data_IF_923246356593
#
_entry.id   IF_923246356593
#
_cell.length_a   1.000
_cell.length_b   1.000
_cell.length_c   1.000
_cell.angle_alpha   90.00
_cell.angle_beta   90.00
_cell.angle_gamma   90.00
#
_symmetry.space_group_name_H-M   'P 1'
#
loop_
_entity.id
_entity.type
_entity.pdbx_description
1 polymer ?
#
# COMPACT_ATOMS: atom_id res chain seq x y z
N UNK A 1 -33.46 -68.35 6.26
CA UNK A 1 -32.40 -67.51 6.68
C UNK A 1 -32.28 -66.16 5.79
N UNK A 2 -31.87 -65.00 7.18
CA UNK A 2 -31.51 -63.83 7.00
C UNK A 2 -32.60 -63.03 6.38
N UNK A 3 -32.86 -61.57 6.73
CA UNK A 3 -32.44 -61.52 8.60
C UNK A 3 -32.00 -59.73 8.01
N UNK A 4 -32.50 -58.89 7.44
CA UNK A 4 -32.09 -57.55 7.48
C UNK A 4 -32.96 -56.35 8.45
N UNK A 5 -32.57 -55.96 9.38
CA UNK A 5 -33.13 -55.15 10.11
C UNK A 5 -33.48 -53.23 10.05
N UNK A 6 -34.80 -52.83 10.33
CA UNK A 6 -34.79 -51.36 9.88
C UNK A 6 -34.27 -50.89 11.24
N UNK A 7 -33.30 -49.74 11.01
CA UNK A 7 -32.87 -48.90 11.93
C UNK A 7 -33.42 -47.80 12.06
N UNK A 8 -34.82 -47.53 13.26
CA UNK A 8 -34.93 -45.84 13.12
C UNK A 8 -34.77 -45.17 13.94
N UNK A 9 -33.79 -44.21 13.67
CA UNK A 9 -32.86 -43.24 14.58
C UNK A 9 -34.32 -41.81 14.78
N UNK A 10 -34.61 -41.87 15.68
CA UNK A 10 -35.35 -40.83 16.37
C UNK A 10 -34.81 -39.05 16.29
N UNK A 11 -35.29 -38.61 15.21
CA UNK A 11 -35.31 -36.95 15.33
C UNK A 11 -35.04 -36.61 16.60
N UNK A 12 -33.99 -35.60 16.95
CA UNK A 12 -33.87 -34.72 18.34
C UNK A 12 -34.29 -32.76 17.60
N UNK A 13 -35.40 -32.22 18.28
CA UNK A 13 -35.70 -30.91 18.02
C UNK A 13 -34.73 -29.90 18.27
N UNK A 14 -34.26 -29.11 17.77
CA UNK A 14 -33.41 -28.05 17.37
C UNK A 14 -34.40 -26.84 17.90
N UNK A 15 -34.10 -26.41 19.46
CA UNK A 15 -34.55 -25.57 20.09
C UNK A 15 -33.97 -24.28 19.74
N UNK A 16 -34.28 -23.13 18.91
CA UNK A 16 -34.31 -21.63 18.56
C UNK A 16 -34.17 -21.04 19.95
N UNK A 17 -32.35 -20.75 19.91
CA UNK A 17 -32.32 -19.78 20.50
C UNK A 17 -32.21 -18.26 19.76
N UNK A 18 -33.36 -17.45 20.21
CA UNK A 18 -33.49 -15.75 19.69
C UNK A 18 -32.40 -14.88 20.47
N UNK A 19 -31.44 -14.39 20.70
CA UNK A 19 -30.57 -13.42 20.64
C UNK A 19 -31.96 -11.98 20.73
N UNK A 20 -31.72 -11.36 21.69
CA UNK A 20 -32.74 -9.99 21.86
C UNK A 20 -32.19 -9.38 21.18
N UNK A 21 -33.00 -8.45 20.35
CA UNK A 21 -32.49 -7.23 20.27
C UNK A 21 -32.68 -6.30 20.96
N UNK A 22 -31.16 -5.94 21.03
CA UNK A 22 -31.18 -4.37 22.26
C UNK A 22 -31.25 -3.08 20.99
N UNK A 23 -31.74 -2.45 21.75
CA UNK A 23 -32.27 -0.78 21.87
C UNK A 23 -30.87 -0.23 21.44
N UNK A 24 -30.83 0.70 20.35
CA UNK A 24 -30.04 1.55 19.95
C UNK A 24 -31.05 2.66 20.45
N UNK A 25 -30.40 4.24 20.99
CA UNK A 25 -30.30 5.13 21.38
C UNK A 25 -30.85 5.98 20.03
N UNK A 26 -31.90 6.72 20.35
CA UNK A 26 -31.62 8.16 19.55
C UNK A 26 -30.56 9.47 19.29
N UNK A 27 -30.26 9.91 18.13
CA UNK A 27 -29.98 10.73 17.64
C UNK A 27 -28.90 11.71 17.99
N UNK A 28 -28.20 12.14 16.75
CA UNK A 28 -27.33 13.36 17.09
C UNK A 28 -27.72 14.06 15.58
N UNK A 29 -27.96 15.15 15.13
CA UNK A 29 -28.55 16.15 14.09
C UNK A 29 -27.31 16.71 13.13
N UNK A 30 -26.83 16.38 12.13
CA UNK A 30 -26.10 16.77 11.24
C UNK A 30 -26.41 18.19 10.92
N UNK A 31 -25.32 19.04 11.26
CA UNK A 31 -25.30 20.57 11.08
C UNK A 31 -24.64 20.53 9.44
N UNK A 32 -25.99 21.12 8.64
CA UNK A 32 -24.92 21.59 7.41
C UNK A 32 -24.06 22.45 7.98
N UNK A 33 -22.73 22.14 7.14
CA UNK A 33 -22.02 23.37 6.39
C UNK A 33 -21.81 23.74 5.04
N UNK A 34 -22.83 24.96 4.72
CA UNK A 34 -22.59 25.71 3.58
C UNK A 34 -21.53 25.94 3.32
N UNK A 35 -20.28 25.37 2.02
CA UNK A 35 -19.38 26.26 1.78
C UNK A 35 -19.47 27.28 0.56
N UNK A 36 -19.37 27.85 0.93
CA UNK A 36 -19.33 29.48 -0.41
C UNK A 36 -17.71 28.90 -1.00
N UNK A 37 -18.19 28.74 -2.46
CA UNK A 37 -17.27 29.28 -3.57
C UNK A 37 -16.42 30.42 -3.46
N UNK A 38 -15.49 30.60 -3.44
CA UNK A 38 -14.55 32.29 -3.77
C UNK A 38 -13.77 31.93 -5.18
N UNK A 39 -14.17 32.33 -6.21
CA UNK A 39 -13.19 32.31 -7.39
C UNK A 39 -12.10 33.25 -7.06
N UNK A 40 -10.86 32.42 -6.96
CA UNK A 40 -9.81 33.47 -7.30
C UNK A 40 -9.25 33.35 -8.39
N UNK A 41 -9.07 34.53 -8.82
CA UNK A 41 -8.61 35.00 -9.93
C UNK A 41 -6.88 34.91 -9.81
N UNK A 42 -6.09 34.29 -10.69
CA UNK A 42 -4.81 34.47 -11.03
C UNK A 42 -4.29 35.06 -12.27
N UNK A 43 -4.04 36.45 -12.26
CA UNK A 43 -3.52 36.61 -13.99
C UNK A 43 -1.98 36.58 -13.80
N UNK A 44 -1.62 36.22 -14.54
CA UNK A 44 -0.06 35.90 -15.75
C UNK A 44 0.36 37.29 -15.98
N UNK A 45 1.88 36.74 -15.41
CA UNK A 45 2.77 38.06 -16.17
C UNK A 45 4.37 37.30 -16.57
N UNK A 46 4.53 37.22 -17.75
CA UNK A 46 5.86 36.89 -18.34
C UNK A 46 7.41 38.29 -18.00
N UNK A 47 8.09 37.67 -17.47
CA UNK A 47 9.12 38.51 -17.56
C UNK A 47 10.28 37.31 -17.29
N UNK A 48 11.32 37.56 -18.02
CA UNK A 48 11.93 38.13 -18.64
C UNK A 48 13.52 37.43 -19.26
N UNK A 49 13.87 37.85 -20.87
CA UNK A 49 15.28 36.94 -21.10
C UNK A 49 16.67 37.69 -20.51
N UNK A 50 17.43 36.69 -20.57
CA UNK A 50 19.40 36.97 -20.67
C UNK A 50 19.61 37.73 -19.31
N UNK A 51 20.85 37.08 -19.05
CA UNK A 51 22.14 37.69 -18.92
C UNK A 51 23.25 36.67 -18.89
N UNK A 52 23.97 36.19 -19.45
CA UNK A 52 25.33 35.90 -19.57
C UNK A 52 25.77 37.02 -19.35
N UNK A 53 26.76 36.94 -18.32
CA UNK A 53 28.06 37.82 -18.34
C UNK A 53 29.29 36.54 -17.31
N UNK A 54 30.47 36.78 -18.28
CA UNK A 54 32.00 35.99 -18.14
C UNK A 54 32.76 36.92 -17.19
N UNK A 55 33.37 36.20 -16.02
CA UNK A 55 34.91 36.22 -15.71
C UNK A 55 35.37 38.25 -15.40
N UNK A 56 35.93 37.72 -14.18
CA UNK A 56 37.62 38.63 -13.91
C UNK A 56 38.05 38.36 -12.73
N UNK A 57 38.99 37.37 -12.47
CA UNK A 57 40.01 37.39 -12.63
C UNK A 57 40.80 38.87 -11.27
N UNK A 58 41.19 38.20 -10.30
CA UNK A 58 42.34 38.80 -9.15
C UNK A 58 42.90 39.95 -8.78
N UNK A 59 43.04 40.27 -8.06
CA UNK A 59 44.04 41.12 -7.07
C UNK A 59 44.35 40.45 -5.72
N UNK A 60 45.65 40.60 -5.55
CA UNK A 60 46.43 40.56 -4.01
C UNK A 60 46.64 41.73 -3.63
N UNK A 61 47.26 41.31 -2.81
CA UNK A 61 48.25 42.29 -1.57
C UNK A 61 47.93 42.97 -0.48
N UNK A 62 48.46 43.26 0.59
CA UNK A 62 48.66 43.64 1.47
C UNK A 62 47.90 43.21 2.67
N UNK A 63 47.91 42.64 4.02
CA UNK A 63 49.13 43.47 5.25
C UNK A 63 48.93 44.03 5.85
N UNK A 64 48.18 43.37 7.27
CA UNK A 64 47.93 44.34 8.25
C UNK A 64 48.19 43.70 9.23
N UNK A 65 49.19 43.68 10.51
CA UNK A 65 49.51 43.32 11.62
C UNK A 65 48.66 43.69 13.05
N UNK A 66 48.82 42.33 13.48
CA UNK A 66 48.76 42.61 15.23
C UNK A 66 47.32 43.17 15.55
N UNK A 67 46.70 42.49 16.29
CA UNK A 67 46.28 42.72 17.99
C UNK A 67 45.43 41.21 18.12
N UNK A 68 46.45 40.66 19.09
CA UNK A 68 45.73 39.65 19.89
C UNK A 68 44.87 40.33 20.86
N UNK A 69 43.53 40.61 20.85
CA UNK A 69 42.33 40.50 21.71
C UNK A 69 42.22 38.80 22.23
N UNK A 70 42.62 38.55 23.66
CA UNK A 70 42.34 37.24 24.10
C UNK A 70 40.65 37.86 25.11
N UNK A 71 39.73 37.96 23.83
CA UNK A 71 38.44 37.70 24.59
C UNK A 71 38.24 36.16 25.12
N UNK A 72 38.35 35.69 26.08
CA UNK A 72 37.76 34.49 26.70
C UNK A 72 35.83 34.48 26.44
N UNK A 73 35.94 34.16 24.82
CA UNK A 73 34.67 33.77 24.23
C UNK A 73 34.80 32.33 24.89
N UNK A 74 33.59 32.15 25.85
CA UNK A 74 33.39 30.56 26.33
C UNK A 74 32.44 30.75 25.19
N UNK A 75 32.88 29.98 24.14
CA UNK A 75 32.17 29.60 23.27
C UNK A 75 31.22 27.90 24.33
N UNK A 76 30.37 28.10 24.97
CA UNK A 76 29.61 27.09 24.69
C UNK A 76 29.19 26.34 23.34
N UNK A 77 30.04 25.76 22.89
CA UNK A 77 29.80 24.54 22.67
C UNK A 77 28.71 23.91 23.42
N UNK A 78 27.61 24.38 22.53
CA UNK A 78 25.88 23.42 22.43
C UNK A 78 26.24 22.98 21.83
N UNK A 79 26.69 21.62 22.62
CA UNK A 79 26.97 20.12 22.13
C UNK A 79 25.50 19.60 22.21
N UNK A 80 24.80 20.24 21.04
CA UNK A 80 23.52 19.84 20.45
C UNK A 80 23.99 17.97 20.71
N UNK A 81 23.18 17.62 21.70
CA UNK A 81 23.33 16.22 22.06
C UNK A 81 22.94 15.76 21.30
N UNK A 82 23.18 14.72 20.47
CA UNK A 82 22.63 14.24 18.91
C UNK A 82 21.29 13.56 19.60
N UNK A 83 20.20 14.31 18.65
CA UNK A 83 19.17 13.92 19.39
C UNK A 83 18.94 12.42 18.99
N UNK A 84 18.87 11.58 20.27
CA UNK A 84 19.35 10.10 20.02
C UNK A 84 18.19 9.55 19.46
N UNK A 85 18.43 9.31 18.17
CA UNK A 85 17.62 8.69 17.21
C UNK A 85 16.75 7.58 17.68
N UNK A 86 15.54 7.81 17.97
CA UNK A 86 14.76 7.04 19.21
C UNK A 86 15.05 6.11 18.54
N UNK A 87 15.69 4.78 19.31
CA UNK A 87 16.00 3.74 18.93
C UNK A 87 14.59 2.47 18.62
N UNK A 88 14.57 1.75 18.04
CA UNK A 88 13.59 0.42 18.23
C UNK A 88 13.14 -0.03 19.53
N UNK A 89 11.95 0.08 19.69
CA UNK A 89 11.69 0.04 20.49
C UNK A 89 12.28 -1.84 21.10
N UNK A 90 12.46 -1.94 22.38
CA UNK A 90 13.10 -3.29 22.97
C UNK A 90 12.15 -4.32 22.50
N UNK A 91 10.88 -4.17 22.42
CA UNK A 91 9.54 -5.20 22.58
C UNK A 91 7.91 -4.77 21.71
N UNK A 92 7.80 -5.49 20.51
CA UNK A 92 7.04 -4.91 19.81
C UNK A 92 5.63 -5.50 20.26
N UNK A 93 4.90 -4.10 20.75
CA UNK A 93 3.64 -4.07 21.52
C UNK A 93 2.33 -4.63 20.94
N UNK A 94 2.25 -4.93 19.79
CA UNK A 94 0.74 -5.31 19.04
C UNK A 94 0.65 -6.71 19.55
N UNK A 95 -0.98 -6.58 19.66
CA UNK A 95 -1.57 -8.23 19.29
C UNK A 95 -1.92 -8.73 18.38
N UNK A 96 -1.21 -7.75 17.39
CA UNK A 96 -1.47 -8.95 16.13
C UNK A 96 0.03 -8.49 14.74
N UNK A 97 -0.32 -9.14 13.65
CA UNK A 97 0.80 -9.53 12.59
C UNK A 97 1.01 -8.18 12.25
N UNK A 98 2.02 -7.55 12.14
CA UNK A 98 2.31 -5.92 11.63
C UNK A 98 0.95 -5.01 11.67
N UNK A 99 0.28 -4.89 12.20
CA UNK A 99 -0.78 -4.41 12.74
C UNK A 99 -0.47 -3.25 14.23
N UNK A 100 0.74 -2.96 14.22
CA UNK A 100 0.99 -2.19 15.43
C UNK A 100 2.23 -0.88 15.21
N UNK A 101 2.17 -0.02 15.40
CA UNK A 101 3.26 1.40 15.53
C UNK A 101 3.11 1.57 16.97
N UNK A 102 4.47 2.22 17.20
CA UNK A 102 4.38 2.65 18.75
C UNK A 102 3.64 4.06 19.20
N UNK A 103 2.89 5.12 17.91
CA UNK A 103 2.40 5.97 17.81
C UNK A 103 1.82 6.15 16.94
N UNK A 104 0.57 6.74 16.66
CA UNK A 104 0.11 7.97 15.28
C UNK A 104 0.95 8.49 14.89
N UNK A 105 1.44 9.16 13.77
CA UNK A 105 2.19 10.01 13.36
C UNK A 105 1.18 11.56 13.49
N UNK A 106 2.09 13.19 13.29
CA UNK A 106 1.17 14.12 13.43
C UNK A 106 2.23 14.72 12.07
N UNK A 107 1.74 14.46 10.70
CA UNK A 107 2.26 14.77 9.50
C UNK A 107 1.48 14.34 8.62
N UNK A 108 1.11 15.60 7.48
CA UNK A 108 0.42 16.34 6.78
C UNK A 108 0.37 15.02 5.60
N UNK A 109 -1.07 14.40 5.47
CA UNK A 109 -1.38 13.36 4.36
C UNK A 109 -1.06 12.00 5.12
N UNK A 110 -0.44 11.85 5.98
CA UNK A 110 -0.92 10.50 7.18
C UNK A 110 -2.14 9.94 7.11
N UNK A 111 -3.42 10.69 7.00
CA UNK A 111 -4.54 10.14 7.25
C UNK A 111 -5.10 9.08 5.33
N UNK A 112 -3.98 9.75 4.41
CA UNK A 112 -4.26 9.31 2.89
C UNK A 112 -3.67 8.52 2.18
N UNK A 113 -2.04 8.12 3.19
CA UNK A 113 -1.25 7.36 2.54
C UNK A 113 0.01 6.75 3.89
N UNK A 114 0.46 5.38 3.63
CA UNK A 114 1.12 5.04 4.59
C UNK A 114 2.66 5.75 4.83
N UNK A 115 3.30 6.40 3.67
CA UNK A 115 3.98 7.34 3.97
C UNK A 115 4.47 8.46 2.77
N UNK A 116 3.73 9.54 3.83
CA UNK A 116 3.48 11.06 2.98
C UNK A 116 5.08 11.62 2.60
N UNK A 117 4.53 12.44 1.49
CA UNK A 117 6.01 13.56 1.95
C UNK A 117 7.69 13.02 1.13
N UNK A 118 8.98 12.94 1.64
CA UNK A 118 9.94 13.17 1.29
C UNK A 118 11.13 12.49 2.31
N UNK A 119 10.94 11.57 2.96
CA UNK A 119 11.85 11.41 4.04
C UNK A 119 13.38 10.77 3.89
N UNK A 120 14.05 11.63 4.70
CA UNK A 120 15.49 11.81 4.50
C UNK A 120 16.54 10.16 5.13
N UNK A 121 15.69 9.71 6.02
CA UNK A 121 16.15 8.17 6.60
C UNK A 121 15.15 7.17 6.99
N UNK A 122 15.36 5.94 6.69
CA UNK A 122 14.86 4.86 7.06
C UNK A 122 15.45 3.87 7.76
N UNK A 123 14.58 3.37 9.08
CA UNK A 123 15.23 2.31 9.81
C UNK A 123 14.35 1.63 10.24
N UNK A 124 14.90 -0.16 9.92
CA UNK A 124 13.54 -1.15 10.21
C UNK A 124 14.48 -2.07 11.55
N UNK A 125 13.30 -2.24 12.14
CA UNK A 125 13.32 -2.52 13.57
C UNK A 125 12.85 -4.12 13.09
N UNK A 126 13.43 -5.29 13.48
CA UNK A 126 13.15 -6.86 13.29
C UNK A 126 12.49 -7.58 14.76
N UNK A 127 11.55 -8.35 14.58
CA UNK A 127 10.59 -8.84 15.77
C UNK A 127 10.49 -10.10 15.46
N UNK A 128 11.33 -11.67 15.13
CA UNK A 128 11.19 -12.74 14.71
C UNK A 128 10.02 -12.86 16.01
N UNK A 129 9.20 -14.07 15.68
CA UNK A 129 8.28 -14.57 16.32
C UNK A 129 7.74 -16.02 15.93
N UNK A 130 6.30 -15.66 16.48
CA UNK A 130 5.04 -16.73 15.63
C UNK A 130 3.73 -16.05 14.93
N UNK A 131 3.18 -16.27 14.35
CA UNK A 131 1.57 -15.82 14.12
C UNK A 131 0.59 -16.22 14.82
N UNK A 132 0.88 -17.44 15.98
CA UNK A 132 -0.03 -18.45 17.34
C UNK A 132 0.38 -17.89 18.49
N UNK A 133 1.21 -16.59 18.74
CA UNK A 133 1.65 -16.31 19.58
C UNK A 133 2.19 -14.66 19.47
N UNK A 134 1.63 -13.62 19.31
CA UNK A 134 1.69 -12.38 18.95
C UNK A 134 1.80 -11.76 19.91
N UNK A 135 2.98 -11.00 19.80
CA UNK A 135 3.00 -9.53 21.12
C UNK A 135 3.75 -9.88 21.73
N UNK A 136 4.83 -8.56 22.20
CA UNK A 136 5.95 -8.91 22.80
C UNK A 136 7.39 -9.80 22.24
N UNK A 137 7.02 -9.89 21.21
CA UNK A 137 8.62 -10.06 20.45
C UNK A 137 9.41 -9.07 20.80
N UNK A 138 10.89 -9.76 21.09
CA UNK A 138 12.05 -8.99 21.35
C UNK A 138 12.41 -8.63 20.21
N UNK A 139 13.18 -7.48 20.25
CA UNK A 139 13.97 -6.43 19.11
C UNK A 139 15.53 -7.46 18.88
N UNK A 140 15.73 -8.28 17.48
CA UNK A 140 16.60 -8.93 16.88
C UNK A 140 17.50 -8.01 16.36
N UNK A 141 16.90 -7.15 15.81
CA UNK A 141 18.09 -6.45 15.10
C UNK A 141 17.73 -5.61 14.24
N UNK A 142 18.22 -4.31 14.18
CA UNK A 142 17.72 -2.94 12.77
C UNK A 142 18.63 -2.61 12.07
N UNK A 143 18.04 -2.36 11.31
CA UNK A 143 19.07 -1.98 9.80
C UNK A 143 18.45 -0.56 9.13
N UNK A 144 19.40 0.67 9.14
CA UNK A 144 19.56 1.51 8.01
C UNK A 144 19.66 1.32 7.43
N UNK A 145 17.79 1.97 6.00
CA UNK A 145 17.79 2.40 4.65
C UNK A 145 18.60 3.70 4.27
N UNK A 146 19.78 3.70 3.63
CA UNK A 146 20.72 4.84 3.54
C UNK A 146 19.97 5.70 1.82
N UNK A 147 20.12 4.59 0.80
CA UNK A 147 20.19 5.56 -0.65
C UNK A 147 18.95 5.31 -1.31
N UNK A 148 18.10 4.00 -0.42
CA UNK A 148 16.58 3.59 -1.17
C UNK A 148 15.42 4.47 -0.07
N UNK A 149 15.70 5.22 0.24
CA UNK A 149 14.61 5.64 1.61
C UNK A 149 13.08 6.09 0.56
N UNK A 150 13.56 7.38 -0.25
CA UNK A 150 12.07 8.19 -1.16
C UNK A 150 12.11 6.69 -2.11
N UNK A 151 12.27 5.42 -2.15
CA UNK A 151 11.80 4.59 -3.46
C UNK A 151 11.15 3.67 -2.21
N UNK A 152 11.69 3.73 -0.99
CA UNK A 152 10.76 2.80 0.11
C UNK A 152 9.69 3.62 0.10
N UNK A 153 9.97 5.19 0.79
CA UNK A 153 8.00 6.01 0.84
C UNK A 153 7.72 5.98 -0.46
N UNK A 154 8.26 6.26 -1.44
CA UNK A 154 7.23 6.11 -3.17
C UNK A 154 6.75 4.48 -2.22
N UNK A 155 7.13 3.83 -3.07
CA UNK A 155 6.72 2.19 -3.11
C UNK A 155 5.08 1.78 -2.14
N UNK A 156 5.89 2.56 -0.52
CA UNK A 156 4.75 2.53 0.42
C UNK A 156 3.52 3.16 0.57
N UNK A 157 3.93 4.44 -0.35
CA UNK A 157 2.25 5.55 -0.59
C UNK A 157 1.42 5.54 -1.73
N UNK A 158 2.06 4.71 -2.29
CA UNK A 158 1.04 3.83 -3.38
C UNK A 158 0.38 2.78 -3.32
N UNK A 159 0.79 1.79 -2.10
CA UNK A 159 -0.13 0.66 -1.80
C UNK A 159 -1.51 1.26 -1.35
N UNK A 160 -2.44 0.60 -2.05
CA UNK A 160 -4.26 1.07 -1.80
C UNK A 160 -4.38 0.81 0.15
N UNK A 161 -4.88 2.26 0.62
CA UNK A 161 -5.43 2.13 1.52
C UNK A 161 -6.94 1.44 1.89
N UNK A 162 -7.17 0.42 2.69
CA UNK A 162 -8.38 -0.43 3.13
C UNK A 162 -8.80 0.10 4.64
N UNK A 163 -10.69 0.37 4.83
CA UNK A 163 -10.64 0.32 6.26
C UNK A 163 -10.53 -0.72 6.85
N UNK A 164 -10.75 -1.94 6.46
CA UNK A 164 -11.33 -3.16 6.92
C UNK A 164 -10.37 -4.38 7.57
N UNK A 165 -10.57 -5.03 8.60
CA UNK A 165 -9.86 -6.44 8.62
C UNK A 165 -10.40 -7.43 7.68
N UNK A 166 -9.88 -8.41 7.22
CA UNK A 166 -10.20 -9.46 6.72
C UNK A 166 -9.61 -10.90 7.15
N UNK A 167 -10.50 -11.93 6.90
CA UNK A 167 -10.22 -12.85 6.63
C UNK A 167 -9.57 -14.08 6.43
N UNK A 168 -8.07 -14.38 7.16
CA UNK A 168 -7.22 -15.05 6.27
C UNK A 168 -7.01 -16.67 7.00
N UNK A 169 -6.70 -17.16 6.15
CA UNK A 169 -6.63 -18.66 6.61
C UNK A 169 -5.14 -18.55 7.61
N UNK A 170 -5.81 -19.66 8.89
CA UNK A 170 -5.21 -18.82 10.34
C UNK A 170 -4.25 -20.32 9.86
N UNK A 171 -3.10 -20.34 9.09
CA UNK A 171 -1.70 -20.88 8.90
C UNK A 171 -0.77 -20.89 9.79
N UNK A 172 -0.68 -21.35 11.25
CA UNK A 172 0.57 -21.09 12.39
C UNK A 172 1.54 -21.33 11.55
N UNK A 173 2.61 -20.49 12.05
CA UNK A 173 4.21 -20.69 11.43
C UNK A 173 5.04 -19.32 12.14
N UNK A 174 6.23 -19.42 11.45
CA UNK A 174 7.37 -18.13 11.21
C UNK A 174 6.68 -17.41 10.93
N UNK A 175 6.94 -15.84 11.93
CA UNK A 175 6.90 -14.63 11.36
C UNK A 175 7.82 -13.83 12.27
N UNK A 176 7.78 -12.71 11.26
CA UNK A 176 8.86 -11.62 11.81
C UNK A 176 7.49 -10.34 11.55
N UNK A 177 7.80 -9.58 12.62
CA UNK A 177 6.82 -8.46 13.21
C UNK A 177 8.26 -7.26 12.58
N UNK A 178 7.80 -6.41 11.25
CA UNK A 178 8.69 -4.87 11.42
C UNK A 178 7.77 -3.96 12.09
N UNK A 179 9.04 -2.97 12.22
CA UNK A 179 8.83 -1.53 12.30
C UNK A 179 9.69 -0.72 11.36
N UNK A 180 9.40 0.09 10.74
CA UNK A 180 9.96 1.20 9.45
C UNK A 180 10.05 2.70 10.79
N UNK A 181 10.98 2.75 10.82
CA UNK A 181 11.09 4.38 10.99
C UNK A 181 11.31 5.22 10.09
N UNK A 182 10.55 6.32 9.72
CA UNK A 182 10.89 7.36 8.50
C UNK A 182 11.28 8.93 9.52
N UNK A 183 12.52 9.11 9.48
CA UNK A 183 12.97 10.20 10.00
C UNK A 183 12.52 11.68 8.32
N UNK A 184 12.16 12.73 9.03
CA UNK A 184 12.14 13.70 8.05
C UNK A 184 12.71 15.35 8.43
N UNK A 185 13.14 15.79 7.83
CA UNK A 185 13.82 17.34 7.52
C UNK A 185 13.70 17.85 8.93
N UNK A 186 12.48 17.98 9.64
CA UNK A 186 12.19 18.86 10.59
C UNK A 186 12.04 18.27 12.03
N UNK A 187 12.63 16.90 11.81
CA UNK A 187 12.97 15.86 12.88
C UNK A 187 11.34 15.27 12.98
N UNK A 188 10.48 14.90 12.65
CA UNK A 188 9.60 14.59 13.00
C UNK A 188 9.67 12.93 12.20
N UNK A 189 8.85 12.14 12.82
CA UNK A 189 8.76 10.90 12.19
C UNK A 189 7.37 9.95 12.42
N UNK A 190 7.70 8.95 11.10
CA UNK A 190 6.59 8.24 11.03
C UNK A 190 7.01 6.52 11.18
N UNK A 191 6.24 5.97 12.06
CA UNK A 191 5.99 4.58 12.24
C UNK A 191 5.15 3.67 11.09
N UNK A 192 5.29 3.09 10.22
CA UNK A 192 5.16 1.69 9.62
C UNK A 192 5.48 0.44 10.26
N UNK A 193 4.04 0.02 10.54
CA UNK A 193 4.02 -1.63 10.52
C UNK A 193 3.35 -2.43 9.68
N UNK A 194 4.75 -3.29 9.61
CA UNK A 194 4.20 -4.85 8.88
C UNK A 194 4.53 -6.50 9.40
N UNK A 195 4.99 -6.78 8.64
CA UNK A 195 5.12 -8.37 8.72
C UNK A 195 5.60 -9.33 7.59
N UNK A 196 6.40 -10.12 7.50
CA UNK A 196 6.75 -11.39 7.03
C UNK A 196 6.12 -12.19 7.94
N UNK A 197 5.32 -13.38 7.12
CA UNK A 197 4.39 -14.80 7.04
C UNK A 197 4.07 -15.67 6.39
N UNK A 198 3.50 -16.74 6.90
CA UNK A 198 3.46 -17.96 6.02
C UNK A 198 2.12 -17.78 5.25
N UNK A 199 1.53 -16.67 4.97
CA UNK A 199 0.31 -16.70 4.46
C UNK A 199 -0.13 -15.77 3.59
N UNK A 200 1.02 -14.91 3.66
CA UNK A 200 1.24 -13.67 3.02
C UNK A 200 -0.14 -12.55 3.28
N UNK A 201 -0.45 -12.74 4.47
CA UNK A 201 -1.59 -11.81 4.97
C UNK A 201 -1.32 -11.18 6.07
N UNK A 202 -1.05 -10.36 6.04
CA UNK A 202 -0.57 -9.02 6.88
C UNK A 202 -0.77 -7.75 6.51
N UNK A 203 -1.72 -6.60 7.13
CA UNK A 203 -1.65 -5.10 7.09
C UNK A 203 -0.42 -4.90 7.11
N UNK A 204 0.18 -3.64 6.48
CA UNK A 204 0.89 -2.57 6.72
C UNK A 204 0.01 -1.22 7.01
N UNK A 205 0.45 -0.42 8.09
CA UNK A 205 0.11 0.41 8.55
C UNK A 205 0.56 1.30 9.36
N UNK A 206 0.55 2.48 9.31
CA UNK A 206 1.20 3.89 9.96
C UNK A 206 0.42 3.80 11.24
N UNK A 207 -1.10 3.51 12.15
CA UNK A 207 -1.09 3.79 12.59
C UNK A 207 -2.79 4.39 12.69
N UNK A 208 -2.85 5.30 11.56
CA UNK A 208 -3.66 5.98 10.71
C UNK A 208 -4.67 4.77 10.34
N UNK A 209 -3.78 4.47 8.77
CA UNK A 209 -4.38 4.20 7.95
C UNK A 209 -3.80 2.67 7.70
N UNK A 210 -4.38 1.83 7.04
CA UNK A 210 -3.79 0.35 6.62
C UNK A 210 -3.93 -0.09 5.09
N UNK A 211 -2.91 -1.23 5.13
CA UNK A 211 -3.04 -1.75 3.45
C UNK A 211 -2.86 -3.36 3.68
N UNK A 212 -3.64 -3.82 2.89
CA UNK A 212 -3.98 -5.11 2.65
C UNK A 212 -2.89 -5.48 1.78
N UNK A 213 -1.55 -4.67 0.90
CA UNK A 213 -0.97 -5.24 0.02
C UNK A 213 0.44 -6.02 0.77
N UNK A 214 0.85 -6.85 0.42
CA UNK A 214 1.87 -7.75 1.10
C UNK A 214 2.94 -6.96 0.72
N UNK A 215 4.13 -6.50 1.68
CA UNK A 215 5.57 -6.20 1.20
C UNK A 215 6.37 -6.67 2.33
N UNK A 216 5.77 -7.65 2.87
CA UNK A 216 7.16 -8.50 4.13
C UNK A 216 7.93 -9.00 3.54
N UNK A 217 8.32 -9.81 2.13
CA UNK A 217 9.43 -10.29 1.62
C UNK A 217 10.27 -9.12 1.48
N UNK A 218 10.03 -8.12 0.28
CA UNK A 218 10.49 -6.63 0.51
C UNK A 218 11.15 -5.94 1.71
N UNK A 219 9.95 -5.99 2.47
CA UNK A 219 11.08 -5.35 4.16
C UNK A 219 12.25 -6.52 5.08
N UNK A 220 12.26 -7.86 4.59
CA UNK A 220 12.82 -8.83 4.98
C UNK A 220 14.13 -8.90 4.22
N UNK A 221 14.29 -8.59 2.72
CA UNK A 221 15.10 -8.66 1.74
C UNK A 221 16.06 -7.19 2.21
N UNK A 222 14.95 -6.00 2.53
CA UNK A 222 15.85 -4.85 3.01
C UNK A 222 16.26 -4.73 4.06
N UNK A 223 16.39 -5.12 5.11
CA UNK A 223 16.10 -5.42 6.39
C UNK A 223 17.79 -5.93 6.26
N UNK A 224 17.89 -7.45 5.59
CA UNK A 224 19.10 -8.22 5.57
C UNK A 224 20.09 -6.99 5.17
N UNK A 225 19.94 -6.16 3.93
CA UNK A 225 20.50 -5.84 2.66
C UNK A 225 21.11 -4.53 2.99
N UNK A 226 20.06 -3.73 3.52
CA UNK A 226 20.25 -2.27 3.55
C UNK A 226 19.92 -1.43 2.74
N UNK A 227 18.80 -2.47 1.47
CA UNK A 227 18.45 -1.79 0.04
C UNK A 227 17.23 -2.03 -0.13
N UNK A 228 16.53 -1.19 -0.27
CA UNK A 228 14.83 -1.60 -0.42
C UNK A 228 14.74 -1.62 -1.93
N UNK A 229 13.83 -2.92 -2.19
CA UNK A 229 13.49 -2.95 -3.94
C UNK A 229 12.29 -4.25 -3.74
N UNK A 230 11.04 -3.67 -4.15
CA UNK A 230 10.21 -4.24 -4.44
C UNK A 230 10.64 -5.65 -5.85
N UNK A 231 10.43 -6.45 -5.61
CA UNK A 231 10.72 -7.97 -6.79
C UNK A 231 9.75 -7.51 -7.84
N UNK A 232 9.46 -7.63 -9.03
CA UNK A 232 8.55 -7.66 -9.98
C UNK A 232 8.39 -9.15 -10.09
N UNK A 233 7.20 -9.35 -10.11
CA UNK A 233 6.52 -11.39 -10.41
C UNK A 233 7.32 -11.56 -11.13
N UNK A 234 7.60 -12.85 -11.30
CA UNK A 234 8.90 -13.94 -12.04
C UNK A 234 7.89 -13.72 -13.20
N UNK A 235 6.92 -13.60 -13.33
CA UNK A 235 5.33 -14.22 -14.48
C UNK A 235 4.80 -12.45 -14.05
N UNK A 236 4.30 -11.70 -15.17
CA UNK A 236 3.93 -9.99 -15.15
C UNK A 236 2.41 -10.85 -15.21
N UNK A 237 1.78 -12.06 -15.70
CA UNK A 237 0.34 -12.41 -15.17
C UNK A 237 0.07 -12.71 -13.53
N UNK A 238 0.70 -12.90 -12.86
CA UNK A 238 1.15 -13.83 -11.71
C UNK A 238 1.41 -12.91 -10.35
N UNK A 239 1.86 -11.33 -10.80
CA UNK A 239 1.72 -10.65 -9.25
C UNK A 239 0.78 -10.16 -8.98
N UNK A 240 0.82 -9.95 -7.51
CA UNK A 240 -0.31 -9.35 -6.62
C UNK A 240 -0.02 -7.98 -7.47
N UNK A 241 -1.36 -7.50 -8.29
CA UNK A 241 -1.23 -5.94 -8.41
C UNK A 241 -2.40 -4.90 -7.55
N UNK A 242 -1.69 -3.70 -7.70
CA UNK A 242 -2.78 -2.50 -6.79
C UNK A 242 -1.61 -1.54 -6.38
N UNK A 243 -2.91 -0.50 -6.80
CA UNK A 243 -2.30 0.93 -6.60
C UNK A 243 -3.35 2.07 -5.70
N UNK A 244 -2.91 2.64 -4.91
CA UNK A 244 -3.66 3.48 -4.66
C UNK A 244 -4.94 4.23 -5.66
N UNK A 245 -6.03 4.96 -5.18
CA UNK A 245 -7.01 4.55 -6.03
C UNK A 245 -7.85 3.68 -6.46
N UNK A 246 -7.49 2.64 -6.40
CA UNK A 246 -8.51 1.23 -6.29
C UNK A 246 -9.21 1.21 -5.80
N UNK A 247 -9.40 1.53 -4.58
CA UNK A 247 -10.52 1.97 -3.57
C UNK A 247 -11.63 2.89 -3.97
N UNK A 248 -11.26 3.42 -5.17
CA UNK A 248 -12.24 4.63 -5.71
C UNK A 248 -12.60 4.67 -7.14
N UNK A 249 -11.75 3.77 -7.76
CA UNK A 249 -11.54 3.35 -9.10
C UNK A 249 -11.77 2.18 -9.37
N UNK A 250 -11.74 1.40 -10.52
CA UNK A 250 -11.58 -0.16 -10.63
C UNK A 250 -9.94 -0.23 -11.44
N UNK A 251 -9.47 1.17 -12.03
CA UNK A 251 -8.47 1.01 -12.54
C UNK A 251 -8.43 3.22 -12.45
N UNK A 252 -6.83 3.40 -11.73
CA UNK A 252 -6.81 5.24 -11.57
C UNK A 252 -6.06 5.25 -13.00
N UNK A 253 -6.43 6.73 -12.67
CA UNK A 253 -6.37 7.49 -14.15
C UNK A 253 -5.06 7.54 -14.59
N UNK A 254 -5.21 8.02 -15.95
CA UNK A 254 -3.67 8.19 -16.70
C UNK A 254 -2.76 6.61 -16.48
N UNK A 255 -3.26 5.51 -16.83
CA UNK A 255 -2.57 4.31 -17.15
C UNK A 255 -1.60 4.62 -18.79
N UNK A 256 -0.87 4.02 -18.88
CA UNK A 256 0.41 4.34 -19.87
C UNK A 256 0.48 3.13 -20.73
N UNK A 257 -0.05 2.35 -20.34
CA UNK A 257 -0.17 0.92 -20.58
C UNK A 257 -0.92 -0.17 -20.06
N UNK A 258 -1.86 -1.20 -20.80
CA UNK A 258 -2.28 -2.46 -20.28
C UNK A 258 -1.57 -3.73 -20.78
N UNK A 259 -0.97 -5.15 -19.80
CA UNK A 259 -1.23 -6.39 -20.36
C UNK A 259 -2.46 -7.20 -19.74
N UNK A 260 -2.69 -7.51 -21.01
CA UNK A 260 -3.88 -8.16 -20.45
C UNK A 260 -3.38 -10.07 -20.52
N UNK A 261 -3.67 -10.51 -19.93
CA UNK A 261 -3.14 -12.17 -19.63
C UNK A 261 -4.46 -12.75 -19.47
N UNK A 262 -4.44 -13.80 -20.31
CA UNK A 262 -5.38 -14.73 -20.26
C UNK A 262 -5.07 -16.12 -19.54
N UNK A 263 -5.86 -16.94 -18.54
CA UNK A 263 -6.06 -18.13 -18.00
C UNK A 263 -6.95 -18.51 -18.61
N UNK A 264 -6.68 -19.82 -19.80
CA UNK A 264 -7.15 -20.34 -20.27
C UNK A 264 -7.02 -21.96 -19.19
N UNK A 265 -8.12 -22.72 -18.63
CA UNK A 265 -7.87 -23.85 -18.00
C UNK A 265 -7.08 -24.75 -18.28
N UNK A 266 -7.14 -24.97 -19.96
CA UNK A 266 -6.23 -26.27 -20.76
C UNK A 266 -5.00 -25.73 -21.28
N UNK A 267 -4.25 -24.88 -20.99
CA UNK A 267 -3.52 -24.42 -21.98
C UNK A 267 -2.15 -24.02 -20.64
N UNK A 268 -1.02 -24.55 -20.75
CA UNK A 268 -0.22 -25.07 -19.97
C UNK A 268 1.01 -23.09 -19.89
N UNK A 269 0.72 -22.17 -21.26
CA UNK A 269 1.30 -21.10 -21.38
C UNK A 269 -0.08 -20.04 -20.44
N UNK A 270 0.14 -18.92 -20.40
CA UNK A 270 -0.63 -17.67 -20.01
C UNK A 270 -0.57 -16.81 -21.68
N UNK A 271 -1.53 -17.02 -22.47
CA UNK A 271 -0.92 -16.26 -23.39
C UNK A 271 -1.61 -14.68 -23.22
N UNK A 272 -0.65 -13.68 -23.80
CA UNK A 272 -0.48 -12.01 -23.20
C UNK A 272 -0.44 -11.37 -24.25
N UNK A 273 -0.94 -10.46 -24.46
CA UNK A 273 -1.00 -9.37 -25.11
C UNK A 273 -0.62 -7.68 -24.11
N UNK A 274 0.27 -7.04 -25.06
CA UNK A 274 0.47 -5.69 -24.53
C UNK A 274 0.05 -4.52 -25.08
N UNK A 275 -0.53 -3.46 -24.81
CA UNK A 275 -0.80 -2.44 -25.24
C UNK A 275 -0.38 -1.21 -25.19
N UNK A 276 -0.54 -0.11 -25.90
CA UNK A 276 0.01 1.14 -25.46
C UNK A 276 -1.16 2.19 -24.38
N UNK A 277 -0.71 3.06 -24.48
CA UNK A 277 -1.57 4.53 -24.13
C UNK A 277 -3.34 4.45 -24.28
N UNK A 278 -3.34 4.22 -25.52
CA UNK A 278 -5.20 4.58 -25.96
C UNK A 278 -5.79 3.42 -25.92
N UNK A 279 -5.68 2.19 -25.70
CA UNK A 279 -6.39 1.13 -25.25
C UNK A 279 -6.33 0.84 -24.17
N UNK A 280 -5.10 1.52 -22.89
CA UNK A 280 -5.31 1.08 -21.85
C UNK A 280 -6.30 2.32 -21.14
N UNK A 281 -6.44 3.57 -21.64
CA UNK A 281 -7.37 4.33 -21.38
C UNK A 281 -8.57 3.92 -21.80
N UNK A 282 -8.53 3.53 -22.82
CA UNK A 282 -10.06 3.48 -23.06
C UNK A 282 -10.83 2.26 -22.47
N UNK A 283 -9.97 0.78 -22.02
CA UNK A 283 -10.21 -0.33 -20.74
C UNK A 283 -10.61 0.52 -19.60
N UNK A 284 -9.33 1.02 -19.49
CA UNK A 284 -9.89 2.06 -17.91
C UNK A 284 -11.14 3.13 -17.84
N UNK A 285 -11.56 3.31 -18.39
CA UNK A 285 -12.46 3.97 -18.90
C UNK A 285 -14.08 3.35 -18.96
N UNK A 286 -14.01 2.35 -19.58
CA UNK A 286 -15.03 1.43 -19.62
C UNK A 286 -15.08 0.46 -18.33
N UNK A 287 -14.04 0.52 -17.94
CA UNK A 287 -14.42 -0.88 -16.20
C UNK A 287 -14.56 0.28 -15.28
N UNK A 288 -14.23 1.76 -15.31
CA UNK A 288 -14.54 2.93 -14.35
C UNK A 288 -16.18 3.33 -14.62
N UNK A 289 -16.60 2.96 -15.69
CA UNK A 289 -17.93 3.27 -15.87
C UNK A 289 -18.85 2.31 -15.40
N UNK A 290 -18.87 1.52 -15.08
CA UNK A 290 -19.04 0.19 -14.46
C UNK A 290 -20.22 0.80 -12.67
N UNK A 291 -20.73 0.31 -12.49
CA UNK A 291 -21.38 0.55 -10.83
C UNK A 291 -20.74 -0.24 -10.58
N UNK A 292 -19.54 -0.06 -9.41
CA UNK A 292 -18.80 -0.95 -8.80
C UNK A 292 -18.91 -0.87 -7.10
N UNK A 293 -18.53 -1.37 -6.57
CA UNK A 293 -18.29 -1.84 -4.73
C UNK A 293 -17.72 -1.86 -3.95
N UNK A 294 -17.31 -1.35 -2.77
CA UNK A 294 -16.57 -2.63 -2.16
C UNK A 294 -16.29 -4.04 -2.06
N UNK A 295 -15.18 -4.59 -2.00
CA UNK A 295 -15.09 -6.06 -2.11
C UNK A 295 -15.79 -6.77 -1.38
N UNK A 296 -16.60 -8.00 -1.24
CA UNK A 296 -16.60 -8.57 -0.23
C UNK A 296 -15.96 -9.95 -0.20
N UNK A 297 -14.95 -10.12 -0.56
CA UNK A 297 -14.13 -10.93 -1.17
C UNK A 297 -14.16 -12.02 -2.44
N UNK A 298 -14.21 -13.33 -2.32
CA UNK A 298 -14.12 -13.90 -3.16
C UNK A 298 -15.34 -14.18 -4.09
N UNK A 299 -14.37 -14.09 -5.47
CA UNK A 299 -15.97 -14.41 -6.70
C UNK A 299 -16.42 -15.69 -6.40
N UNK A 300 -18.21 -15.70 -6.36
CA UNK A 300 -18.80 -16.62 -6.58
C UNK A 300 -19.57 -17.71 -7.65
N UNK A 301 -18.96 -18.80 -8.28
CA UNK A 301 -19.55 -19.09 -9.68
C UNK A 301 -18.77 -20.06 -10.18
N UNK A 302 -18.42 -20.41 -11.75
CA UNK A 302 -18.12 -21.37 -11.93
C UNK A 302 -16.68 -21.13 -12.77
N UNK A 303 -15.67 -22.26 -13.31
CA UNK A 303 -15.08 -22.15 -13.89
C UNK A 303 -15.02 -21.80 -15.69
N UNK A 304 -14.39 -20.78 -16.11
CA UNK A 304 -14.88 -19.78 -17.48
C UNK A 304 -13.29 -19.42 -17.83
N UNK A 305 -13.16 -18.91 -19.29
CA UNK A 305 -11.68 -17.90 -19.63
C UNK A 305 -11.69 -16.60 -18.47
N UNK A 306 -10.71 -16.69 -17.58
CA UNK A 306 -10.22 -15.51 -17.30
C UNK A 306 -9.14 -14.85 -17.21
N UNK A 307 -9.28 -13.48 -17.17
CA UNK A 307 -8.23 -12.74 -17.48
C UNK A 307 -8.03 -11.51 -16.60
N UNK A 308 -6.63 -11.42 -16.15
CA UNK A 308 -5.44 -10.79 -15.69
C UNK A 308 -5.30 -9.18 -16.17
N UNK A 309 -5.72 -8.36 -16.03
CA UNK A 309 -5.58 -6.96 -16.40
C UNK A 309 -4.55 -6.00 -15.33
N UNK A 310 -3.42 -5.87 -16.24
CA UNK A 310 -2.38 -5.50 -15.71
C UNK A 310 -2.20 -4.11 -16.17
N UNK A 311 -2.38 -2.76 -15.20
CA UNK A 311 -2.15 -1.79 -15.82
C UNK A 311 -1.05 -0.57 -15.38
N UNK A 312 -0.17 -0.05 -16.60
CA UNK A 312 0.99 0.17 -16.01
C UNK A 312 0.66 1.76 -16.29
N UNK A 313 1.82 2.19 -15.18
CA UNK A 313 1.80 4.04 -14.94
C UNK A 313 3.42 4.49 -15.16
N UNK A 314 3.58 5.77 -15.22
CA UNK A 314 4.64 6.28 -15.83
C UNK A 314 5.57 6.41 -14.27
N UNK A 315 4.63 5.94 -13.11
CA UNK A 315 5.31 6.03 -12.25
C UNK A 315 4.38 5.18 -10.89
N UNK A 316 5.21 4.68 -10.04
CA UNK A 316 5.00 3.18 -8.50
C UNK A 316 3.96 2.34 -9.37
N UNK A 317 3.29 1.41 -8.69
CA UNK A 317 3.02 0.06 -9.12
C UNK A 317 2.19 0.23 -10.06
N UNK A 318 1.88 -0.97 -10.65
CA UNK A 318 0.70 -1.84 -11.53
C UNK A 318 -0.77 -1.79 -10.87
N UNK A 319 -1.76 -1.40 -11.50
CA UNK A 319 -3.06 -1.51 -10.92
C UNK A 319 -3.69 -2.54 -11.66
N UNK A 320 -4.07 -3.82 -10.50
CA UNK A 320 -4.48 -5.19 -11.76
C UNK A 320 -5.78 -4.65 -11.36
N UNK A 321 -6.67 -5.77 -12.21
CA UNK A 321 -8.16 -6.18 -12.39
C UNK A 321 -8.47 -7.09 -12.76
N UNK A 322 -9.10 -8.15 -12.51
CA UNK A 322 -9.71 -9.51 -12.55
C UNK A 322 -10.92 -9.79 -12.85
N UNK A 323 -10.66 -10.67 -14.39
CA UNK A 323 -12.14 -11.03 -14.40
C UNK A 323 -12.09 -12.49 -14.85
N UNK A 324 -13.10 -12.68 -14.53
CA UNK A 324 -13.69 -14.49 -14.73
C UNK A 324 -14.85 -14.25 -14.69
N UNK A 325 -15.52 -14.56 -16.51
CA UNK A 325 -16.80 -14.48 -16.90
C UNK A 325 -17.76 -15.33 -16.45
N UNK A 326 -17.36 -16.13 -15.70
CA UNK A 326 -18.51 -17.42 -14.85
C UNK A 326 -18.54 -16.69 -13.28
N UNK A 327 -18.49 -16.03 -13.10
CA UNK A 327 -18.35 -15.53 -11.29
C UNK A 327 -19.06 -14.38 -11.23
N UNK A 328 -19.54 -14.37 -9.77
CA UNK A 328 -20.20 -13.10 -9.81
C UNK A 328 -19.59 -12.59 -8.25
N UNK A 329 -19.17 -11.72 -8.46
CA UNK A 329 -19.21 -10.72 -9.40
C UNK A 329 -18.11 -10.85 -10.71
N UNK A 330 -18.26 -10.78 -12.00
CA UNK A 330 -17.20 -10.75 -12.96
C UNK A 330 -15.98 -10.41 -12.73
N UNK A 331 -15.99 -9.18 -12.44
CA UNK A 331 -14.38 -8.51 -12.38
C UNK A 331 -14.32 -8.10 -11.03
N UNK A 332 -13.19 -7.99 -10.29
CA UNK A 332 -12.54 -7.39 -9.25
C UNK A 332 -11.43 -6.75 -9.07
N UNK A 333 -11.08 -5.74 -8.79
CA UNK A 333 -9.83 -5.38 -8.37
C UNK A 333 -9.22 -5.49 -7.09
N UNK A 334 -8.43 -5.18 -6.06
CA UNK A 334 -8.35 -5.48 -4.33
C UNK A 334 -8.97 -5.15 -3.98
N UNK A 335 -9.89 -3.81 -4.12
CA UNK A 335 -10.49 -3.08 -3.02
C UNK A 335 -11.96 -3.18 -3.76
N UNK A 336 -11.97 -3.43 -4.96
CA UNK A 336 -13.45 -2.95 -5.96
C UNK A 336 -13.87 -4.59 -6.30
N UNK A 337 -15.62 -4.24 -6.64
CA UNK A 337 -16.39 -5.38 -7.64
C UNK A 337 -17.64 -4.64 -8.35
N UNK A 338 -17.08 -5.41 -9.57
CA UNK A 338 -19.04 -5.17 -10.58
C UNK A 338 -18.96 -5.89 -11.25
N UNK A 339 -19.91 -5.50 -11.93
CA UNK A 339 -20.69 -6.81 -13.00
C UNK A 339 -20.36 -5.95 -14.30
N UNK A 340 -19.72 -6.76 -14.99
CA UNK A 340 -19.29 -6.14 -16.60
C UNK A 340 -20.77 -6.42 -17.70
N UNK A 341 -20.51 -5.12 -18.11
CA UNK A 341 -21.84 -5.17 -19.62
C UNK A 341 -20.69 -5.68 -20.88
N UNK A 342 -21.66 -4.96 -21.62
CA UNK A 342 -21.21 -5.58 -23.02
C UNK A 342 -20.08 -4.72 -23.84
N UNK A 343 -19.74 -3.44 -22.99
CA UNK A 343 -18.69 -2.38 -23.55
C UNK A 343 -17.77 -3.22 -23.45
N UNK A 344 -17.70 -3.40 -21.62
CA UNK A 344 -16.11 -4.04 -21.55
C UNK A 344 -15.65 -5.48 -21.99
N UNK A 345 -17.40 -6.25 -22.23
CA UNK A 345 -16.97 -7.76 -23.04
C UNK A 345 -16.46 -7.56 -24.63
N UNK A 346 -17.09 -6.50 -24.89
CA UNK A 346 -16.22 -6.45 -26.42
C UNK A 346 -15.05 -5.79 -26.49
N UNK A 347 -14.65 -5.32 -25.66
CA UNK A 347 -13.18 -4.65 -25.41
C UNK A 347 -12.13 -5.87 -25.28
N UNK A 348 -12.57 -6.67 -24.54
CA UNK A 348 -12.07 -7.85 -24.02
C UNK A 348 -12.05 -9.22 -25.27
N UNK A 349 -12.93 -9.34 -26.30
CA UNK A 349 -13.10 -9.70 -27.15
C UNK A 349 -11.83 -9.50 -28.13
N UNK A 350 -11.93 -8.21 -28.25
CA UNK A 350 -10.73 -7.27 -29.43
C UNK A 350 -9.41 -7.58 -28.52
N UNK A 351 -8.98 -7.49 -27.74
CA UNK A 351 -8.12 -7.05 -27.10
C UNK A 351 -6.94 -8.39 -26.44
N UNK A 352 -8.32 -9.34 -26.51
CA UNK A 352 -7.62 -10.45 -25.39
C UNK A 352 -7.05 -11.43 -26.52
N UNK A 353 -5.72 -11.81 -25.96
CA UNK A 353 -4.65 -13.06 -27.13
C UNK A 353 -5.34 -14.00 -27.32
N UNK A 354 -4.91 -14.82 -28.20
CA UNK A 354 -5.58 -15.84 -29.05
C UNK A 354 -4.81 -16.82 -27.99
N UNK A 355 -5.24 -18.52 -27.89
CA UNK A 355 -4.43 -19.19 -27.58
C UNK A 355 -3.79 -19.94 -28.50
#
# INVERSE_FOLDING_TARGET
MRGLGRNHRPQHPRGGNNPTLQEQPPGIPLHARIIALAPLYFAAKPIGRDRRLNGVKRSLAAGFTLTAVALCSVAASVSESPTTRSACPQEYGGGGAGGWVPAAADIDGVDDVLVPGQPVSATICAYPGTNTRMGRERLAGSRVVTNDVLAMARDLSYLPTTGDSWDCTQMGGRMINYLIRFDYPGGEALWVGSAEEVNSCVATTNGTVSSRSYVGKAITAAHRTGNWKIEPPEHPCLGEGGRRGQDQSMVPEAPVSVLICRNAPRHKRHARAQYGPQEARSLAAALNSLDHWSTGGSCHGGSGDSFRLMFGYSEGPRASVYITERCDPPASSPELQANLDDSVRDLLVRLAPTN
#
